data_IF_735554009797
#
_entry.id   IF_735554009797
#
_cell.length_a   1.000
_cell.length_b   1.000
_cell.length_c   1.000
_cell.angle_alpha   90.00
_cell.angle_beta   90.00
_cell.angle_gamma   90.00
#
_symmetry.space_group_name_H-M   'P 1'
#
loop_
_entity.id
_entity.type
_entity.pdbx_description
1 polymer ?
#
# COMPACT_ATOMS: atom_id res chain seq x y z
N UNK A 1 -16.99 76.20 12.13
CA UNK A 1 -16.06 75.16 12.16
C UNK A 1 -16.55 74.10 12.20
N UNK A 2 -16.99 73.02 11.64
CA UNK A 2 -17.24 71.79 11.83
C UNK A 2 -16.38 70.74 11.56
N UNK A 3 -15.26 70.35 12.66
CA UNK A 3 -14.64 68.97 12.07
C UNK A 3 -15.06 67.95 11.91
N UNK A 4 -15.10 67.33 10.46
CA UNK A 4 -15.66 65.60 10.56
C UNK A 4 -14.71 65.00 10.77
N UNK A 5 -14.48 64.27 11.89
CA UNK A 5 -13.65 63.02 11.98
C UNK A 5 -13.91 62.36 10.70
N UNK A 6 -13.25 61.59 10.08
CA UNK A 6 -13.39 59.94 9.10
C UNK A 6 -13.00 59.13 10.26
N UNK A 7 -13.74 58.24 10.82
CA UNK A 7 -12.96 57.04 11.26
C UNK A 7 -13.20 56.07 10.21
N UNK A 8 -11.46 56.15 9.92
CA UNK A 8 -11.32 54.47 9.14
C UNK A 8 -11.12 53.14 9.82
N UNK A 9 -12.76 52.53 9.42
CA UNK A 9 -12.84 50.89 10.08
C UNK A 9 -12.03 50.27 9.50
N UNK A 10 -10.93 49.79 9.62
CA UNK A 10 -10.22 48.69 8.95
C UNK A 10 -11.02 47.52 9.01
N UNK A 11 -11.80 46.88 7.67
CA UNK A 11 -11.94 45.38 8.20
C UNK A 11 -10.95 44.89 7.73
N UNK A 12 -10.14 44.10 9.04
CA UNK A 12 -9.37 42.79 8.65
C UNK A 12 -10.23 42.23 8.54
N UNK A 13 -10.10 41.61 6.77
CA UNK A 13 -10.68 40.13 6.06
C UNK A 13 -9.68 39.15 6.89
N UNK A 14 -9.83 38.38 7.81
CA UNK A 14 -9.23 37.20 8.08
C UNK A 14 -9.87 36.08 7.31
N UNK A 15 -8.61 36.10 5.92
CA UNK A 15 -8.41 34.75 5.21
C UNK A 15 -8.23 34.01 6.31
N UNK A 16 -9.44 32.90 6.61
CA UNK A 16 -9.16 31.87 7.07
C UNK A 16 -8.60 30.90 5.97
N UNK A 17 -7.14 30.31 6.31
CA UNK A 17 -6.20 29.81 5.52
C UNK A 17 -7.00 28.51 5.41
N UNK A 18 -7.58 28.01 4.28
CA UNK A 18 -8.16 26.34 4.66
C UNK A 18 -7.20 26.04 4.85
N UNK A 19 -8.09 25.05 5.91
CA UNK A 19 -6.89 24.07 6.46
C UNK A 19 -6.63 22.84 5.31
N UNK A 20 -5.69 22.66 5.65
CA UNK A 20 -4.96 21.53 4.33
C UNK A 20 -5.76 19.98 4.87
N UNK A 21 -6.23 19.15 4.15
CA UNK A 21 -6.47 18.50 4.98
C UNK A 21 -5.39 17.04 5.11
N UNK A 22 -5.64 15.90 5.76
CA UNK A 22 -5.23 14.88 6.37
C UNK A 22 -5.09 14.23 5.00
N UNK A 23 -4.12 13.35 4.46
CA UNK A 23 -3.98 12.53 3.93
C UNK A 23 -3.99 10.77 4.60
N UNK A 24 -4.84 10.13 4.60
CA UNK A 24 -4.38 8.82 4.94
C UNK A 24 -4.12 8.13 3.19
N UNK A 25 -2.78 7.39 3.23
CA UNK A 25 -3.06 6.44 2.03
C UNK A 25 -2.66 5.14 2.29
N UNK A 26 -3.41 3.93 1.75
CA UNK A 26 -3.69 3.05 2.41
C UNK A 26 -3.41 1.91 0.95
N UNK A 27 -2.32 0.92 1.08
CA UNK A 27 -1.50 0.64 -0.19
C UNK A 27 -1.59 -1.20 0.16
N UNK A 28 -2.67 -1.63 -0.53
CA UNK A 28 -2.46 -3.06 -1.04
C UNK A 28 -0.99 -3.67 -1.45
N UNK A 29 -0.78 -4.75 -1.45
CA UNK A 29 0.58 -5.47 -1.82
C UNK A 29 -0.17 -6.78 -3.32
N UNK A 30 0.16 -6.69 -4.42
CA UNK A 30 -0.34 -8.10 -5.08
C UNK A 30 -2.09 -7.69 -5.22
N UNK A 31 -2.57 -6.66 -4.69
CA UNK A 31 -4.53 -6.93 -4.97
C UNK A 31 -4.67 -6.92 -7.00
N UNK A 32 -5.62 -8.02 -6.82
CA UNK A 32 -6.13 -8.06 -8.45
C UNK A 32 -7.09 -7.06 -8.41
N UNK A 33 -7.66 -6.28 -9.83
CA UNK A 33 -8.01 -5.64 -9.77
C UNK A 33 -9.49 -5.78 -9.97
N UNK A 34 -9.78 -7.13 -9.64
CA UNK A 34 -11.10 -7.87 -10.04
C UNK A 34 -11.52 -8.41 -8.60
N UNK A 35 -10.85 -8.06 -7.35
CA UNK A 35 -11.68 -8.28 -6.06
C UNK A 35 -11.52 -7.14 -5.27
N UNK A 36 -12.42 -6.30 -5.59
CA UNK A 36 -13.28 -5.33 -5.11
C UNK A 36 -15.06 -5.46 -5.25
N UNK A 37 -15.80 -5.55 -4.67
CA UNK A 37 -17.27 -6.32 -5.11
C UNK A 37 -17.86 -5.44 -5.65
N UNK A 38 -17.57 -3.86 -5.23
CA UNK A 38 -18.10 -3.30 -5.94
C UNK A 38 -18.03 -2.58 -6.98
N UNK A 39 -16.57 -3.30 -8.04
CA UNK A 39 -16.26 -3.37 -9.24
C UNK A 39 -16.93 -4.01 -9.86
N UNK A 40 -18.30 -4.69 -9.36
CA UNK A 40 -18.74 -6.21 -10.15
C UNK A 40 -18.17 -7.77 -9.63
N UNK A 41 -17.23 -7.97 -8.76
CA UNK A 41 -16.95 -9.24 -8.26
C UNK A 41 -18.05 -9.45 -7.21
N UNK A 42 -19.36 -10.64 -7.20
CA UNK A 42 -19.96 -11.03 -6.70
C UNK A 42 -19.70 -12.25 -5.87
N UNK A 43 -18.49 -12.53 -5.85
CA UNK A 43 -18.00 -13.76 -5.19
C UNK A 43 -16.80 -13.38 -3.82
N UNK A 44 -16.84 -11.94 -3.82
CA UNK A 44 -16.13 -11.29 -3.17
C UNK A 44 -16.58 -10.27 -1.71
N UNK A 45 -16.18 -10.28 -0.63
CA UNK A 45 -16.97 -9.62 0.83
C UNK A 45 -15.73 -8.60 0.70
N UNK A 46 -15.97 -7.31 0.47
CA UNK A 46 -15.29 -6.39 0.82
C UNK A 46 -15.84 -4.96 1.16
N UNK A 47 -16.92 -5.28 2.22
CA UNK A 47 -17.79 -3.65 2.09
C UNK A 47 -17.08 -2.77 2.86
N UNK A 48 -15.68 -2.37 3.14
CA UNK A 48 -15.06 -1.28 3.53
C UNK A 48 -14.41 -0.57 2.37
N UNK A 49 -13.88 -1.57 1.29
CA UNK A 49 -13.23 -1.26 0.11
C UNK A 49 -14.52 -0.57 -0.70
N UNK A 50 -15.43 -1.53 -0.43
CA UNK A 50 -16.91 -0.92 -1.50
C UNK A 50 -17.79 0.43 -1.21
N UNK A 51 -17.47 1.00 0.59
CA UNK A 51 -18.09 2.10 0.78
C UNK A 51 -16.97 3.13 0.54
N UNK A 52 -15.74 2.49 0.12
CA UNK A 52 -14.65 3.70 -0.30
C UNK A 52 -14.86 4.05 -2.06
N UNK A 53 -15.37 2.80 -2.80
CA UNK A 53 -15.78 2.78 -4.25
C UNK A 53 -17.12 3.85 -4.60
N UNK A 54 -18.04 3.37 -3.57
CA UNK A 54 -18.97 4.10 -3.48
C UNK A 54 -19.59 5.66 -3.31
N UNK A 55 -18.38 6.03 -2.11
CA UNK A 55 -18.28 7.55 -1.95
C UNK A 55 -17.24 8.15 -2.13
N UNK A 56 -16.24 7.63 -3.05
CA UNK A 56 -15.71 8.28 -3.43
C UNK A 56 -15.18 8.68 -4.89
N UNK A 57 -14.24 8.33 -5.68
CA UNK A 57 -13.73 8.39 -7.46
C UNK A 57 -12.88 7.28 -7.62
N UNK A 58 -13.20 6.27 -8.25
CA UNK A 58 -12.89 4.46 -8.56
C UNK A 58 -12.23 5.00 -10.22
N UNK A 59 -10.67 4.63 -9.88
CA UNK A 59 -9.79 4.70 -11.60
C UNK A 59 -10.17 3.11 -11.46
N UNK A 60 -11.02 2.29 -12.70
CA UNK A 60 -10.88 1.38 -12.51
C UNK A 60 -9.82 0.95 -13.93
N UNK A 61 -9.05 1.88 -14.80
CA UNK A 61 -8.24 1.69 -15.87
C UNK A 61 -6.80 2.39 -15.29
N UNK A 62 -6.40 1.95 -14.53
CA UNK A 62 -4.70 1.76 -13.83
C UNK A 62 -3.81 0.52 -14.05
N UNK A 63 -2.94 0.73 -14.45
CA UNK A 63 -2.26 -0.18 -15.21
C UNK A 63 -0.50 -0.43 -14.41
N UNK A 64 -0.23 -1.47 -14.49
CA UNK A 64 0.94 -1.78 -13.46
C UNK A 64 2.05 -1.18 -14.66
N UNK A 65 3.22 -0.63 -14.77
CA UNK A 65 4.07 -0.31 -15.92
C UNK A 65 5.72 -1.12 -16.07
N UNK A 66 5.20 -2.49 -15.13
CA UNK A 66 6.14 -3.53 -14.67
C UNK A 66 7.38 -3.22 -14.28
N UNK A 67 8.28 -4.35 -14.31
CA UNK A 67 9.33 -3.43 -13.34
C UNK A 67 11.27 -4.15 -14.45
N UNK A 68 12.08 -4.30 -14.33
CA UNK A 68 13.05 -4.06 -14.19
C UNK A 68 13.86 -5.60 -13.58
N UNK A 69 12.73 -6.11 -12.66
CA UNK A 69 13.03 -7.61 -12.27
C UNK A 69 11.65 -8.03 -12.06
N UNK A 70 11.59 -9.58 -11.39
CA UNK A 70 10.40 -10.38 -11.28
C UNK A 70 9.59 -9.77 -9.67
N UNK A 71 10.63 -8.69 -9.23
CA UNK A 71 9.67 -8.36 -7.88
C UNK A 71 9.02 -6.83 -8.52
N UNK A 72 8.01 -6.56 -9.00
CA UNK A 72 6.98 -5.84 -9.40
C UNK A 72 6.93 -4.34 -8.10
N UNK A 73 6.66 -4.99 -6.94
CA UNK A 73 6.27 -4.06 -5.89
C UNK A 73 7.39 -3.00 -5.64
N UNK A 74 8.51 -3.60 -5.97
CA UNK A 74 10.05 -2.43 -5.89
C UNK A 74 9.86 -1.06 -6.38
N UNK A 75 9.51 -1.77 -7.87
CA UNK A 75 9.74 -0.63 -8.83
C UNK A 75 8.19 0.48 -8.51
N UNK A 76 7.05 -0.43 -8.26
CA UNK A 76 5.77 0.14 -7.98
C UNK A 76 5.76 1.08 -7.20
N UNK A 77 6.62 0.53 -5.65
CA UNK A 77 6.43 1.86 -4.81
C UNK A 77 7.53 2.86 -5.05
N UNK A 78 9.05 2.47 -6.09
CA UNK A 78 9.64 3.52 -6.42
C UNK A 78 9.16 4.67 -7.51
N UNK A 79 8.15 4.46 -8.02
CA UNK A 79 7.34 5.39 -8.96
C UNK A 79 6.36 5.79 -8.56
N UNK A 80 5.95 5.48 -7.13
CA UNK A 80 4.58 5.57 -6.46
C UNK A 80 5.24 7.12 -6.01
N UNK A 81 6.74 6.83 -5.29
CA UNK A 81 7.38 7.62 -4.36
C UNK A 81 7.51 8.90 -5.16
N UNK A 82 8.42 8.45 -6.27
CA UNK A 82 8.88 9.84 -6.81
C UNK A 82 8.36 10.05 -7.83
N UNK A 83 6.91 9.76 -8.75
CA UNK A 83 7.02 10.38 -9.81
C UNK A 83 7.13 10.19 -10.71
N UNK A 84 8.02 9.00 -11.23
CA UNK A 84 9.18 9.18 -12.23
C UNK A 84 8.80 7.36 -12.20
N UNK A 85 9.00 7.31 -14.20
CA UNK A 85 8.99 5.61 -14.47
C UNK A 85 9.99 5.30 -13.67
N UNK A 86 10.01 4.04 -13.87
CA UNK A 86 11.01 2.48 -13.38
C UNK A 86 12.68 2.83 -14.22
N UNK A 87 11.72 3.32 -15.41
CA UNK A 87 13.06 2.99 -16.45
C UNK A 87 13.65 4.39 -16.40
N UNK A 88 13.16 5.33 -15.59
CA UNK A 88 14.01 6.70 -15.72
C UNK A 88 14.92 6.51 -14.42
N UNK A 89 14.58 5.89 -13.60
CA UNK A 89 15.49 5.69 -12.27
C UNK A 89 16.77 5.33 -12.35
N UNK A 90 17.89 5.47 -11.14
CA UNK A 90 19.04 4.79 -11.74
C UNK A 90 19.08 2.91 -11.38
N UNK A 91 19.86 2.48 -12.73
CA UNK A 91 19.62 0.89 -12.97
C UNK A 91 20.46 0.43 -11.77
N UNK A 92 21.48 0.80 -11.17
CA UNK A 92 22.16 0.88 -9.63
C UNK A 92 21.65 0.52 -8.79
N UNK A 93 21.22 -0.69 -8.32
CA UNK A 93 20.55 -0.93 -7.40
C UNK A 93 19.51 -0.12 -6.80
N UNK A 94 18.34 -0.03 -8.23
CA UNK A 94 17.11 0.43 -8.17
C UNK A 94 16.16 0.69 -6.91
N UNK A 95 15.95 -0.57 -5.86
CA UNK A 95 15.38 -0.57 -4.89
C UNK A 95 16.08 0.32 -3.46
N UNK A 96 17.38 0.75 -4.09
CA UNK A 96 17.85 1.46 -2.45
C UNK A 96 18.31 2.76 -3.20
N UNK A 97 18.43 3.35 -4.68
CA UNK A 97 18.99 4.25 -4.76
C UNK A 97 17.92 4.92 -5.99
N UNK A 98 17.02 6.02 -5.50
CA UNK A 98 16.57 6.64 -6.28
C UNK A 98 16.60 8.24 -6.92
N UNK A 99 18.53 8.76 -6.76
CA UNK A 99 19.01 9.80 -7.35
C UNK A 99 18.32 10.78 -6.15
N UNK A 100 18.67 11.95 -6.62
CA UNK A 100 18.08 12.99 -5.91
C UNK A 100 16.74 13.47 -6.42
N UNK A 101 15.78 12.63 -6.42
CA UNK A 101 14.51 12.58 -6.65
C UNK A 101 13.21 12.99 -5.35
N UNK A 102 12.81 14.19 -5.53
CA UNK A 102 12.25 14.46 -4.26
C UNK A 102 11.06 13.84 -4.04
N UNK A 103 10.60 13.15 -3.19
CA UNK A 103 9.80 11.95 -3.02
C UNK A 103 8.49 12.40 -2.44
N UNK A 104 6.85 11.78 -3.04
CA UNK A 104 6.00 12.57 -2.16
C UNK A 104 5.85 12.98 -1.06
N UNK A 105 6.22 11.92 -0.05
CA UNK A 105 6.56 12.79 1.61
C UNK A 105 7.28 13.82 1.75
N UNK A 106 7.97 13.88 1.27
CA UNK A 106 9.02 14.87 1.23
C UNK A 106 9.01 16.19 0.53
N UNK A 107 8.22 15.94 -0.54
CA UNK A 107 7.64 17.41 -1.74
C UNK A 107 6.42 17.57 -0.45
N UNK A 108 5.10 17.13 0.21
CA UNK A 108 4.39 17.08 0.72
C UNK A 108 4.88 18.00 2.37
N UNK A 109 6.00 17.53 2.65
CA UNK A 109 6.45 18.10 3.69
C UNK A 109 6.74 19.75 3.39
N UNK A 110 7.81 19.40 2.11
CA UNK A 110 8.61 20.91 1.98
C UNK A 110 7.35 22.14 1.82
N UNK A 111 6.19 21.67 0.78
CA UNK A 111 5.09 22.88 0.23
C UNK A 111 3.95 22.42 1.26
N UNK A 112 3.73 21.95 1.98
CA UNK A 112 2.46 21.18 2.51
C UNK A 112 2.59 21.66 4.02
N UNK A 113 3.54 21.75 4.98
CA UNK A 113 4.31 21.20 6.18
C UNK A 113 3.35 20.29 6.30
N UNK A 114 2.91 19.34 5.80
CA UNK A 114 2.30 17.86 5.98
C UNK A 114 3.65 17.44 7.21
N UNK A 115 3.09 16.27 7.81
CA UNK A 115 3.75 15.39 8.75
C UNK A 115 3.64 14.44 8.05
N UNK A 116 4.60 13.37 7.33
CA UNK A 116 4.41 12.37 7.07
C UNK A 116 5.08 11.17 8.13
N UNK A 117 4.28 10.21 7.75
CA UNK A 117 4.31 9.38 8.72
C UNK A 117 3.77 8.10 8.01
N UNK A 118 4.82 6.68 7.89
CA UNK A 118 4.70 5.66 7.12
C UNK A 118 4.80 4.28 8.35
N UNK A 119 3.66 3.41 7.92
CA UNK A 119 3.37 2.24 9.23
C UNK A 119 3.34 0.73 7.92
N UNK A 120 4.11 -0.18 8.11
CA UNK A 120 4.26 -1.34 7.15
C UNK A 120 5.21 -2.01 6.52
N UNK A 121 5.04 -2.56 5.16
CA UNK A 121 6.30 -2.40 4.18
C UNK A 121 6.89 -1.66 3.47
N UNK A 122 7.80 -1.43 3.34
CA UNK A 122 8.71 -0.86 2.35
C UNK A 122 9.55 -0.76 1.58
N UNK A 123 10.14 -2.18 1.71
CA UNK A 123 10.66 -2.82 0.63
C UNK A 123 11.73 -2.15 -0.22
N UNK A 124 11.83 -0.98 -0.08
CA UNK A 124 13.24 -0.29 -1.05
C UNK A 124 14.17 0.43 -0.26
N UNK A 125 14.81 -0.49 0.72
CA UNK A 125 16.28 0.02 1.48
C UNK A 125 15.99 1.31 2.25
N UNK A 126 16.91 1.41 3.00
CA UNK A 126 17.37 2.32 3.92
C UNK A 126 17.18 4.09 3.61
N UNK A 127 18.09 3.82 2.34
CA UNK A 127 18.26 5.13 2.09
C UNK A 127 17.42 5.76 1.33
N UNK A 128 16.67 5.17 0.70
CA UNK A 128 15.38 5.46 0.26
C UNK A 128 13.79 6.05 1.08
N UNK A 129 14.40 5.41 2.38
CA UNK A 129 13.59 5.51 3.51
C UNK A 129 13.66 6.67 4.34
N UNK A 130 14.99 7.14 4.23
CA UNK A 130 15.70 8.16 4.71
C UNK A 130 15.40 9.54 3.89
N UNK A 131 15.24 9.22 2.49
CA UNK A 131 14.68 10.35 1.51
C UNK A 131 13.06 10.76 1.53
N UNK A 132 12.60 9.55 2.60
CA UNK A 132 11.16 9.82 2.14
C UNK A 132 10.07 10.20 3.61
N UNK A 133 10.65 9.64 4.43
CA UNK A 133 9.87 9.39 5.84
C UNK A 133 11.16 9.86 7.31
N UNK A 134 10.94 10.37 7.96
CA UNK A 134 11.96 10.82 9.79
C UNK A 134 11.14 9.85 10.05
N UNK A 135 9.84 9.17 10.78
CA UNK A 135 9.27 9.00 11.49
C UNK A 135 8.31 7.30 11.09
N UNK A 136 7.62 6.38 11.70
CA UNK A 136 6.90 5.50 11.60
C UNK A 136 6.94 4.38 12.28
N UNK A 137 5.84 3.40 12.65
CA UNK A 137 5.97 2.09 13.58
C UNK A 137 5.52 1.11 12.29
N UNK A 138 6.32 0.02 13.33
CA UNK A 138 5.74 -1.27 12.41
C UNK A 138 6.56 -1.64 11.27
N UNK A 139 7.70 -0.74 10.69
CA UNK A 139 7.98 -0.75 9.04
C UNK A 139 8.84 -2.37 9.16
N UNK A 140 7.84 -2.70 8.01
CA UNK A 140 8.65 -3.93 7.50
C UNK A 140 9.25 -3.48 6.14
N UNK A 141 10.98 -3.74 6.51
CA UNK A 141 11.31 -3.95 5.74
C UNK A 141 11.95 -4.52 4.78
N UNK A 142 11.57 -6.18 4.66
CA UNK A 142 11.36 -6.86 3.47
C UNK A 142 10.20 -7.08 2.60
N UNK A 143 10.46 -8.17 1.63
CA UNK A 143 9.66 -7.93 0.35
C UNK A 143 8.17 -9.02 0.56
N UNK A 144 8.90 -9.76 1.56
CA UNK A 144 7.62 -11.07 1.56
C UNK A 144 7.96 -11.49 2.98
N UNK A 145 7.14 -11.99 3.52
CA UNK A 145 7.01 -13.09 4.91
C UNK A 145 5.66 -13.67 5.08
N UNK A 146 5.80 -14.51 6.33
CA UNK A 146 4.57 -14.63 6.58
C UNK A 146 3.60 -13.67 7.26
N UNK A 147 2.51 -13.65 7.22
CA UNK A 147 2.15 -12.62 8.19
C UNK A 147 1.20 -12.81 9.57
N UNK A 148 2.14 -13.73 10.03
CA UNK A 148 1.60 -14.09 11.29
C UNK A 148 2.79 -14.04 11.83
N UNK A 149 4.26 -14.36 11.18
CA UNK A 149 5.29 -14.56 11.63
C UNK A 149 6.40 -13.88 10.71
N UNK A 150 6.57 -12.25 11.38
CA UNK A 150 7.59 -11.43 10.77
C UNK A 150 7.60 -10.60 11.86
N UNK A 151 9.41 -9.74 11.36
CA UNK A 151 9.78 -8.63 12.19
C UNK A 151 9.64 -7.17 11.58
N UNK A 152 9.76 -6.44 12.58
CA UNK A 152 9.45 -4.77 12.61
C UNK A 152 10.33 -4.16 13.15
N UNK A 153 10.12 -2.92 12.61
CA UNK A 153 11.02 -1.56 13.33
C UNK A 153 10.31 -0.31 13.31
N UNK A 154 10.41 0.46 14.30
CA UNK A 154 9.88 1.85 14.38
C UNK A 154 11.05 2.86 13.93
N UNK A 155 10.41 4.19 13.69
CA UNK A 155 11.29 4.97 13.08
C UNK A 155 11.04 6.47 13.47
N UNK A 156 11.79 6.78 14.42
CA UNK A 156 11.72 7.79 14.63
C UNK A 156 12.91 8.57 14.96
N UNK A 157 12.90 9.90 14.47
CA UNK A 157 13.93 10.97 13.48
C UNK A 157 15.08 10.50 12.81
N UNK A 158 14.67 9.36 12.01
CA UNK A 158 15.12 9.01 10.65
C UNK A 158 16.11 7.46 11.36
N UNK A 159 16.13 7.32 12.84
CA UNK A 159 16.49 6.60 12.83
C UNK A 159 15.86 4.97 13.54
N UNK A 160 15.90 3.98 12.67
CA UNK A 160 14.79 2.62 12.99
C UNK A 160 15.57 1.80 14.24
N UNK A 161 14.37 1.21 15.41
CA UNK A 161 15.01 0.82 16.24
C UNK A 161 15.60 -0.78 16.04
N UNK A 162 15.77 -1.21 16.48
CA UNK A 162 15.73 -2.73 16.56
C UNK A 162 14.46 -3.70 16.32
N UNK A 163 15.07 -4.83 15.52
CA UNK A 163 14.29 -5.11 15.30
C UNK A 163 13.26 -5.85 15.97
N UNK A 164 11.63 -6.63 16.10
CA UNK A 164 10.99 -7.11 16.91
C UNK A 164 9.88 -7.87 16.26
N UNK A 165 9.36 -8.84 16.88
CA UNK A 165 8.23 -9.36 16.29
C UNK A 165 7.31 -8.66 16.36
N UNK A 166 6.23 -8.34 15.33
CA UNK A 166 5.17 -7.98 14.61
C UNK A 166 4.04 -8.00 15.83
N UNK A 167 4.03 -9.52 16.22
CA UNK A 167 3.38 -10.07 17.58
C UNK A 167 1.86 -10.30 17.24
N UNK A 168 1.41 -10.71 15.77
CA UNK A 168 -0.18 -10.44 15.26
C UNK A 168 -0.03 -10.46 13.79
N UNK A 169 -1.46 -10.76 13.09
CA UNK A 169 -1.57 -10.77 11.90
C UNK A 169 -1.28 -9.30 11.39
N UNK A 170 -0.32 -9.46 10.02
CA UNK A 170 -0.15 -8.29 9.32
C UNK A 170 -0.92 -7.01 9.61
N UNK A 171 -2.50 -7.44 8.74
CA UNK A 171 -2.85 -6.34 8.31
C UNK A 171 -3.54 -5.92 9.77
N UNK A 172 -3.62 -6.93 10.68
CA UNK A 172 -4.40 -6.19 12.22
C UNK A 172 -3.14 -5.02 12.60
N UNK A 173 -2.00 -5.55 12.85
CA UNK A 173 -1.15 -4.53 13.26
C UNK A 173 -0.90 -3.57 12.37
N UNK A 174 -0.74 -3.20 11.69
CA UNK A 174 -0.96 -2.03 10.61
C UNK A 174 -1.81 -1.30 10.50
N UNK A 175 -2.96 -1.91 10.49
CA UNK A 175 -4.35 -1.30 11.07
C UNK A 175 -4.93 -0.60 12.15
N UNK A 176 -4.10 -1.05 13.43
CA UNK A 176 -3.83 -0.92 15.21
C UNK A 176 -3.28 0.64 14.91
N UNK A 177 -2.02 0.47 14.66
CA UNK A 177 -0.89 1.16 14.61
C UNK A 177 -1.23 2.56 13.85
N UNK A 178 -2.08 2.23 12.84
CA UNK A 178 -2.74 3.25 12.02
C UNK A 178 -3.88 4.12 13.02
N UNK A 179 -4.38 3.35 13.58
CA UNK A 179 -5.71 3.66 14.34
C UNK A 179 -5.24 4.63 15.55
N UNK A 180 -3.77 4.33 16.04
CA UNK A 180 -3.40 5.08 17.30
C UNK A 180 -2.77 6.20 16.78
N UNK A 181 -2.21 5.55 15.64
CA UNK A 181 -1.71 7.40 15.59
C UNK A 181 -2.82 8.18 14.76
N UNK A 182 -3.96 8.51 14.22
CA UNK A 182 -4.72 9.04 13.78
C UNK A 182 -5.54 9.66 15.11
N UNK A 183 -5.66 8.86 16.15
CA UNK A 183 -6.16 8.67 17.43
C UNK A 183 -5.40 10.05 18.29
N UNK A 184 -4.26 10.06 17.94
CA UNK A 184 -2.92 10.43 18.71
C UNK A 184 -2.57 11.78 17.72
N UNK A 185 -2.92 11.82 16.53
CA UNK A 185 -2.79 13.30 15.89
C UNK A 185 -3.11 14.60 16.01
N UNK A 186 -1.71 15.66 16.46
CA UNK A 186 -1.89 16.93 16.76
C UNK A 186 -2.90 17.59 15.21
N UNK A 187 -3.67 18.52 16.08
CA UNK A 187 -4.38 19.36 14.65
C UNK A 187 -3.50 20.07 13.62
N UNK A 188 -2.67 20.90 14.28
CA UNK A 188 -1.88 21.85 13.77
C UNK A 188 -1.26 21.68 13.04
N UNK A 189 -0.83 20.87 12.48
CA UNK A 189 -0.08 20.61 10.78
C UNK A 189 -1.35 19.02 10.25
N UNK A 190 -1.07 19.32 9.22
CA UNK A 190 -1.93 18.17 8.77
C UNK A 190 -1.11 16.58 8.46
N UNK A 191 -1.35 15.51 8.45
CA UNK A 191 -0.57 14.26 8.54
C UNK A 191 -0.67 13.91 6.91
N UNK A 192 0.68 13.23 6.37
CA UNK A 192 0.60 12.32 5.38
C UNK A 192 0.68 10.55 5.64
N UNK A 193 -0.16 10.15 6.20
CA UNK A 193 -0.11 8.95 6.80
C UNK A 193 -0.17 7.83 5.78
N UNK A 194 1.04 7.26 5.15
CA UNK A 194 1.54 6.03 3.94
C UNK A 194 1.35 4.88 4.88
N UNK A 195 0.17 3.99 5.24
CA UNK A 195 -0.03 3.16 5.81
C UNK A 195 -0.28 1.80 4.28
N UNK A 196 1.23 0.60 4.52
CA UNK A 196 1.26 -0.11 3.59
C UNK A 196 1.24 -1.33 4.23
N UNK A 197 0.35 -2.29 3.54
CA UNK A 197 0.33 -3.43 3.59
C UNK A 197 1.14 -4.46 2.98
N UNK A 198 0.94 -5.80 3.55
CA UNK A 198 1.91 -6.90 3.43
C UNK A 198 0.72 -7.66 2.42
N UNK A 199 -0.84 -7.84 2.96
CA UNK A 199 -1.55 -8.16 2.38
C UNK A 199 -2.34 -7.43 1.06
N UNK A 200 -2.47 -8.56 -0.30
CA UNK A 200 -3.12 -9.71 -0.22
C UNK A 200 -2.05 -10.89 -0.78
N UNK A 201 -0.52 -9.75 -0.67
CA UNK A 201 0.91 -10.88 -0.62
C UNK A 201 1.21 -11.97 -0.39
N UNK A 202 1.46 -13.05 -1.22
CA UNK A 202 2.03 -14.37 -0.61
C UNK A 202 2.76 -14.56 0.38
N UNK A 203 2.98 -15.43 1.55
CA UNK A 203 2.06 -16.90 1.74
C UNK A 203 0.49 -16.41 1.99
N UNK A 204 -0.42 -17.02 1.18
CA UNK A 204 -1.51 -16.71 1.07
C UNK A 204 -2.20 -17.71 2.08
N UNK A 205 -2.05 -17.02 3.71
CA UNK A 205 -2.71 -17.72 5.06
C UNK A 205 -3.70 -16.93 5.72
N UNK A 206 -4.65 -16.27 5.42
CA UNK A 206 -5.46 -15.64 5.91
C UNK A 206 -6.14 -16.08 7.44
N UNK A 207 -6.19 -15.35 8.56
CA UNK A 207 -6.66 -15.68 9.63
C UNK A 207 -8.37 -16.80 8.81
N UNK A 208 -8.53 -17.92 9.96
CA UNK A 208 -9.35 -18.73 9.99
C UNK A 208 -10.59 -18.31 9.48
N UNK A 209 -10.96 -17.64 10.36
CA UNK A 209 -12.45 -17.11 10.19
C UNK A 209 -13.30 -17.07 8.44
N UNK A 210 -11.79 -15.75 7.70
CA UNK A 210 -12.35 -15.79 6.87
C UNK A 210 -11.52 -16.75 5.38
N UNK A 211 -10.66 -17.59 6.05
CA UNK A 211 -10.34 -18.91 4.84
C UNK A 211 -11.69 -19.87 4.82
N UNK A 212 -12.23 -19.50 5.77
CA UNK A 212 -13.57 -20.91 5.87
C UNK A 212 -14.89 -20.01 5.04
N UNK A 213 -14.80 -18.54 5.35
CA UNK A 213 -15.89 -18.70 4.73
C UNK A 213 -15.81 -18.97 3.04
N UNK A 214 -14.64 -18.95 2.14
CA UNK A 214 -14.80 -19.00 0.81
C UNK A 214 -14.20 -20.51 0.50
N UNK A 215 -14.21 -21.40 1.45
CA UNK A 215 -13.80 -22.46 1.39
C UNK A 215 -15.22 -23.38 1.65
N UNK A 216 -16.46 -22.71 1.97
CA UNK A 216 -17.54 -22.89 2.33
C UNK A 216 -18.43 -22.25 1.39
N UNK A 217 -17.94 -21.55 0.41
CA UNK A 217 -18.67 -20.69 -0.80
C UNK A 217 -17.65 -20.55 -1.40
N UNK A 218 -16.79 -21.42 -2.46
CA UNK A 218 -15.32 -21.25 -3.26
C UNK A 218 -15.94 -20.32 -4.78
N UNK A 219 -15.05 -19.04 -4.85
CA UNK A 219 -15.33 -18.52 -6.01
C UNK A 219 -14.83 -19.53 -7.29
N UNK A 220 -16.00 -18.91 -8.32
CA UNK A 220 -15.61 -20.05 -9.55
C UNK A 220 -13.66 -19.55 -10.14
N UNK A 221 -13.34 -20.58 -11.07
CA UNK A 221 -12.34 -20.37 -11.50
C UNK A 221 -12.70 -19.51 -12.32
N UNK A 222 -11.41 -18.90 -13.07
CA UNK A 222 -11.19 -17.71 -13.71
C UNK A 222 -11.30 -18.57 -15.00
N UNK A 223 -11.81 -17.92 -16.25
CA UNK A 223 -12.68 -18.13 -17.54
C UNK A 223 -11.20 -18.45 -18.38
N UNK A 224 -10.36 -18.04 -18.09
CA UNK A 224 -8.96 -18.11 -19.02
C UNK A 224 -8.09 -19.04 -18.21
N UNK A 225 -8.44 -19.90 -17.10
CA UNK A 225 -7.66 -20.67 -16.66
C UNK A 225 -7.49 -21.81 -17.48
N UNK A 226 -5.77 -22.34 -18.06
CA UNK A 226 -5.23 -23.01 -18.37
C UNK A 226 -4.43 -24.02 -17.32
N UNK A 227 -4.59 -25.07 -17.15
CA UNK A 227 -3.59 -25.98 -16.53
C UNK A 227 -1.82 -25.90 -16.81
N UNK A 228 -1.29 -24.99 -17.82
CA UNK A 228 -0.43 -24.70 -18.49
C UNK A 228 -0.28 -23.34 -19.43
N UNK A 229 0.63 -23.01 -19.53
CA UNK A 229 1.03 -21.72 -20.27
C UNK A 229 1.05 -22.17 -21.70
N UNK A 230 0.12 -21.49 -22.44
CA UNK A 230 0.43 -21.94 -24.02
C UNK A 230 1.15 -21.67 -24.55
N UNK A 231 2.68 -20.77 -24.23
CA UNK A 231 3.66 -20.43 -25.09
C UNK A 231 4.51 -20.78 -23.70
N UNK A 232 5.34 -21.77 -24.33
CA UNK A 232 6.66 -22.37 -23.91
C UNK A 232 7.72 -22.00 -23.86
N UNK A 233 7.71 -20.87 -24.80
CA UNK A 233 9.22 -20.07 -25.65
C UNK A 233 9.75 -18.87 -24.24
N UNK A 234 9.44 -18.63 -23.50
CA UNK A 234 10.31 -17.85 -22.52
C UNK A 234 10.77 -18.69 -20.98
N UNK A 235 12.03 -18.93 -20.53
CA UNK A 235 12.36 -19.82 -19.29
C UNK A 235 11.66 -18.98 -18.07
N UNK A 236 11.27 -17.33 -18.30
CA UNK A 236 10.83 -17.20 -17.20
C UNK A 236 9.33 -17.46 -16.91
N UNK A 237 8.64 -17.90 -17.89
CA UNK A 237 7.17 -18.45 -17.59
C UNK A 237 7.12 -19.82 -16.51
N UNK A 238 8.24 -20.39 -16.69
CA UNK A 238 7.92 -21.75 -16.02
C UNK A 238 8.96 -21.60 -14.63
N UNK A 239 9.93 -20.76 -14.72
CA UNK A 239 10.72 -20.58 -13.59
C UNK A 239 11.02 -19.06 -13.04
N UNK A 240 10.15 -18.19 -13.04
CA UNK A 240 9.74 -16.81 -12.12
C UNK A 240 9.10 -17.33 -10.85
N UNK A 241 9.76 -16.59 -9.80
CA UNK A 241 9.45 -16.66 -8.54
C UNK A 241 8.21 -17.23 -8.73
N UNK A 242 7.06 -16.35 -8.65
CA UNK A 242 5.84 -16.86 -8.75
C UNK A 242 5.02 -18.13 -9.03
N UNK A 243 5.81 -18.41 -10.05
CA UNK A 243 5.54 -20.18 -10.66
C UNK A 243 5.83 -20.71 -9.93
N UNK A 244 6.45 -20.96 -8.69
CA UNK A 244 7.36 -21.56 -7.53
C UNK A 244 5.91 -21.79 -6.59
N UNK A 245 4.77 -20.87 -6.67
CA UNK A 245 3.83 -21.07 -5.69
C UNK A 245 2.90 -22.22 -5.44
N UNK A 246 2.97 -22.79 -6.56
CA UNK A 246 2.13 -24.10 -6.93
C UNK A 246 2.95 -25.20 -8.51
N UNK A 247 2.79 -26.46 -8.03
CA UNK A 247 3.65 -27.23 -8.79
C UNK A 247 2.84 -27.61 -10.07
N UNK A 248 3.64 -27.67 -11.47
CA UNK A 248 2.54 -27.71 -12.77
C UNK A 248 2.51 -29.36 -12.90
N UNK A 249 1.37 -29.38 -13.79
CA UNK A 249 0.58 -28.93 -14.44
C UNK A 249 -0.43 -28.34 -13.30
N UNK A 250 -0.96 -26.85 -13.32
CA UNK A 250 -1.70 -26.71 -12.28
C UNK A 250 -3.10 -27.31 -12.25
N UNK A 251 -3.92 -27.59 -11.34
CA UNK A 251 -5.10 -28.64 -11.12
C UNK A 251 -5.93 -27.59 -11.07
N UNK A 252 -7.37 -27.99 -11.01
CA UNK A 252 -8.25 -26.93 -10.71
C UNK A 252 -8.60 -26.70 -9.26
N UNK A 253 -8.47 -28.02 -8.84
CA UNK A 253 -8.58 -27.81 -7.07
C UNK A 253 -7.80 -27.19 -6.55
N UNK A 254 -6.40 -27.29 -7.16
CA UNK A 254 -5.17 -26.26 -6.38
C UNK A 254 -5.54 -24.84 -6.90
N UNK A 255 -6.11 -24.34 -8.03
CA UNK A 255 -6.25 -22.74 -7.99
C UNK A 255 -7.32 -22.30 -7.39
N UNK A 256 -8.25 -23.74 -7.29
CA UNK A 256 -9.71 -23.05 -6.24
C UNK A 256 -9.39 -22.73 -4.87
N UNK A 257 -8.29 -23.90 -4.44
CA UNK A 257 -7.51 -23.41 -2.86
C UNK A 257 -7.22 -22.32 -2.97
N UNK A 258 -5.80 -21.67 -3.55
CA UNK A 258 -5.50 -20.48 -4.10
C UNK A 258 -6.46 -19.58 -4.10
N UNK A 259 -7.44 -19.21 -4.52
CA UNK A 259 -8.45 -18.19 -4.71
C UNK A 259 -9.29 -17.88 -3.33
N UNK A 260 -9.66 -19.55 -2.81
CA UNK A 260 -9.96 -19.36 -1.60
C UNK A 260 -8.92 -18.81 -0.40
N UNK A 261 -8.06 -18.89 -0.25
CA UNK A 261 -6.46 -18.01 0.74
C UNK A 261 -6.73 -16.55 -0.20
N UNK A 262 -7.27 -16.60 -1.35
CA UNK A 262 -6.13 -15.18 -1.71
C UNK A 262 -7.43 -14.25 -1.07
N UNK A 263 -8.97 -14.61 -2.18
CA UNK A 263 -9.79 -14.05 -1.63
C UNK A 263 -10.03 -13.75 -0.12
N UNK A 264 -9.80 -14.71 1.30
CA UNK A 264 -9.59 -14.07 2.64
C UNK A 264 -8.94 -13.51 3.03
N UNK A 265 -7.59 -13.32 2.33
CA UNK A 265 -6.86 -11.77 2.39
C UNK A 265 -7.32 -10.62 1.98
N UNK A 266 -7.92 -11.27 0.87
CA UNK A 266 -8.55 -9.61 0.87
C UNK A 266 -9.86 -8.92 1.43
N UNK A 267 -10.90 -9.95 1.91
CA UNK A 267 -11.80 -9.43 2.97
C UNK A 267 -11.26 -9.32 4.74
N UNK A 268 -9.84 -9.75 4.86
CA UNK A 268 -9.79 -9.31 6.02
C UNK A 268 -9.08 -7.80 6.10
#
# INVERSE_FOLDING_TARGET
MIRLLLGFVCWAFILSAKQRPNILFLFADDQRADTIAAHGNPHIQTPHLDSLVEGGFSFRKNYCAGSFSGAVCVASRAMLMTGQHWMSLPREKPQANWGNNLTLPALLKKTGNYQPFIIGKWHNGKNTLDQSFTNGRSVYMGGMADHTNFEVQDLSNGKLSNKRSAGGFSSTVFADDAISFIKSAQTENPFFLYVSFMAPHDPRNPPEKYREMYYRNRPPLPQNFLPQHPFQNAPQATSGRDEGLAPWPRTKEMISDQLCEYYGLVTH
#
